data_IF_469765799867
#
_entry.id   IF_469765799867
#
_cell.length_a   1.000
_cell.length_b   1.000
_cell.length_c   1.000
_cell.angle_alpha   90.00
_cell.angle_beta   90.00
_cell.angle_gamma   90.00
#
_symmetry.space_group_name_H-M   'P 1'
#
loop_
_entity.id
_entity.type
_entity.pdbx_description
1 polymer ?
#
# COMPACT_ATOMS: atom_id res chain seq x y z
N UNK A 1 -24.58 8.36 -16.45
CA UNK A 1 -22.90 8.53 -17.03
C UNK A 1 -22.25 8.55 -15.23
N UNK A 2 -21.64 7.88 -15.24
CA UNK A 2 -20.27 7.59 -14.13
C UNK A 2 -19.96 5.92 -13.67
N UNK A 3 -19.87 4.79 -14.29
CA UNK A 3 -19.56 3.62 -13.86
C UNK A 3 -17.58 3.73 -14.25
N UNK A 4 -17.57 4.54 -15.11
CA UNK A 4 -16.61 4.80 -15.48
C UNK A 4 -15.41 5.47 -14.86
N UNK A 5 -15.45 7.22 -14.46
CA UNK A 5 -15.20 7.42 -13.32
C UNK A 5 -14.57 6.68 -11.71
N UNK A 6 -15.23 6.65 -11.43
CA UNK A 6 -15.57 5.95 -9.59
C UNK A 6 -14.33 4.98 -9.60
N UNK A 7 -14.55 3.49 -10.92
CA UNK A 7 -13.80 2.39 -10.92
C UNK A 7 -12.12 3.31 -11.02
N UNK A 8 -11.95 4.39 -11.90
CA UNK A 8 -10.30 4.80 -11.78
C UNK A 8 -9.91 5.55 -11.08
N UNK A 9 -11.01 6.51 -10.01
CA UNK A 9 -10.34 6.91 -9.01
C UNK A 9 -10.00 6.31 -7.47
N UNK A 10 -10.56 5.38 -7.02
CA UNK A 10 -10.49 4.24 -6.71
C UNK A 10 -9.24 3.10 -6.45
N UNK A 11 -9.19 2.76 -7.77
CA UNK A 11 -7.93 2.17 -8.36
C UNK A 11 -6.74 2.93 -8.45
N UNK A 12 -7.10 4.33 -8.84
CA UNK A 12 -5.69 4.99 -8.47
C UNK A 12 -5.09 5.49 -7.28
N UNK A 13 -6.33 5.82 -6.10
CA UNK A 13 -5.66 5.77 -5.38
C UNK A 13 -5.05 4.46 -4.33
N UNK A 14 -5.78 2.83 -4.95
CA UNK A 14 -5.10 1.90 -4.12
C UNK A 14 -3.64 1.81 -5.07
N UNK A 15 -3.69 2.23 -6.10
CA UNK A 15 -2.59 1.75 -7.26
C UNK A 15 -1.05 2.99 -6.98
N UNK A 16 -1.78 4.03 -6.30
CA UNK A 16 -0.81 4.65 -5.91
C UNK A 16 -0.04 4.54 -4.42
N UNK A 17 -0.63 3.42 -3.57
CA UNK A 17 0.11 3.14 -2.68
C UNK A 17 0.38 1.29 -2.81
N UNK A 18 -0.03 1.00 -3.42
CA UNK A 18 0.95 -0.34 -3.99
C UNK A 18 1.83 -0.36 -4.56
N UNK A 19 2.49 1.26 -5.27
CA UNK A 19 3.63 1.11 -6.46
C UNK A 19 4.55 1.10 -5.11
N UNK A 20 4.69 2.05 -4.28
CA UNK A 20 5.39 2.29 -3.05
C UNK A 20 6.02 1.10 -2.32
N UNK A 21 4.69 0.17 -1.94
CA UNK A 21 4.64 -0.96 -1.50
C UNK A 21 5.69 -1.60 -2.12
N UNK A 22 5.31 -2.27 -3.51
CA UNK A 22 6.06 -2.85 -4.35
C UNK A 22 7.74 -2.43 -4.77
N UNK A 23 8.24 -1.47 -4.50
CA UNK A 23 9.28 -0.69 -4.47
C UNK A 23 9.83 -1.46 -3.04
N UNK A 24 9.38 -0.78 -2.30
CA UNK A 24 10.01 -1.48 -0.74
C UNK A 24 9.88 -3.01 0.06
N UNK A 25 9.14 -3.79 -0.86
CA UNK A 25 9.34 -5.44 -0.73
C UNK A 25 9.96 -5.37 -1.49
N UNK A 26 10.53 -4.76 -3.31
CA UNK A 26 11.58 -5.06 -4.25
C UNK A 26 12.87 -5.06 -3.39
N UNK A 27 12.79 -3.81 -2.26
CA UNK A 27 14.74 -3.52 -1.92
C UNK A 27 15.15 -4.15 -0.74
N UNK A 28 13.99 -4.55 0.22
CA UNK A 28 14.11 -5.10 1.05
C UNK A 28 14.32 -6.40 0.99
N UNK A 29 13.96 -7.23 -0.18
CA UNK A 29 14.49 -8.47 -0.59
C UNK A 29 15.73 -8.35 -1.40
N UNK A 30 16.29 -7.58 -1.98
CA UNK A 30 17.75 -7.04 -2.48
C UNK A 30 18.58 -6.83 -1.59
N UNK A 31 18.34 -5.83 -0.11
CA UNK A 31 18.97 -5.95 0.33
C UNK A 31 19.03 -7.39 1.40
N UNK A 32 18.42 -8.26 1.67
CA UNK A 32 18.55 -9.19 2.39
C UNK A 32 19.39 -10.59 1.76
N UNK A 33 19.28 -10.33 0.10
CA UNK A 33 19.94 -11.43 -0.58
C UNK A 33 21.68 -10.84 -1.25
N UNK A 34 21.71 -9.30 -1.24
CA UNK A 34 22.40 -8.33 -2.31
C UNK A 34 22.77 -7.17 -0.82
N UNK A 35 24.34 -7.35 0.03
CA UNK A 35 24.80 -6.54 0.53
C UNK A 35 26.00 -5.44 -0.21
N UNK A 36 25.20 -4.54 -0.81
CA UNK A 36 26.36 -3.54 -1.73
C UNK A 36 26.95 -2.60 -0.91
N UNK A 37 27.12 -2.78 0.79
CA UNK A 37 28.27 -2.21 1.80
C UNK A 37 28.85 -2.66 2.93
N UNK A 38 28.40 -3.85 2.66
CA UNK A 38 28.73 -4.89 3.34
C UNK A 38 27.97 -5.13 5.51
N UNK A 39 27.88 -6.33 5.72
CA UNK A 39 27.20 -7.10 6.53
C UNK A 39 27.08 -6.49 8.07
N UNK A 40 27.08 -5.03 8.27
CA UNK A 40 27.63 -4.42 9.80
C UNK A 40 26.38 -4.45 10.38
N UNK A 41 26.33 -5.22 11.47
CA UNK A 41 24.78 -5.97 11.87
C UNK A 41 24.26 -4.65 12.97
N UNK A 42 24.58 -3.53 13.63
CA UNK A 42 23.62 -2.47 13.26
C UNK A 42 23.20 -1.61 12.56
N UNK A 43 23.99 -1.71 11.43
CA UNK A 43 23.57 -0.92 10.06
C UNK A 43 22.82 -1.49 9.30
N UNK A 44 23.25 -2.87 8.97
CA UNK A 44 22.11 -3.10 8.09
C UNK A 44 20.63 -3.88 9.06
N UNK A 45 20.82 -3.56 10.44
CA UNK A 45 19.39 -4.01 11.02
C UNK A 45 18.48 -2.47 11.00
N UNK A 46 19.44 -1.41 11.22
CA UNK A 46 18.70 0.05 10.84
C UNK A 46 17.89 -0.25 9.92
N UNK A 47 18.73 -0.51 8.62
CA UNK A 47 18.39 -0.43 7.22
C UNK A 47 17.24 -0.96 7.12
N UNK A 48 17.24 -2.29 7.50
CA UNK A 48 16.25 -3.41 7.37
C UNK A 48 14.87 -2.87 8.65
N UNK A 49 15.05 -2.49 9.48
CA UNK A 49 14.31 -2.10 10.29
C UNK A 49 13.34 -1.33 9.62
N UNK A 50 14.00 0.15 9.22
CA UNK A 50 13.43 0.95 8.75
C UNK A 50 12.57 0.62 7.45
N UNK A 51 13.15 0.07 6.35
CA UNK A 51 12.41 -0.73 5.30
C UNK A 51 11.27 -1.49 5.66
N UNK A 52 11.31 -2.65 6.68
CA UNK A 52 10.07 -2.99 7.11
C UNK A 52 9.16 -2.60 7.93
N UNK A 53 9.76 -1.35 8.95
CA UNK A 53 8.47 -0.47 9.35
C UNK A 53 7.72 0.20 8.52
N UNK A 54 8.41 0.51 7.32
CA UNK A 54 7.83 1.48 6.38
C UNK A 54 7.18 0.70 5.66
N UNK A 55 7.05 -0.26 5.15
CA UNK A 55 6.51 -1.37 4.60
C UNK A 55 4.80 -1.79 4.82
N UNK A 56 5.53 -2.17 6.28
CA UNK A 56 4.06 -2.58 7.66
C UNK A 56 3.19 -1.82 7.43
N UNK A 57 3.77 -0.14 7.78
CA UNK A 57 3.00 0.85 7.75
C UNK A 57 2.38 0.85 7.01
N UNK A 58 2.48 1.23 5.73
CA UNK A 58 1.98 1.70 4.27
C UNK A 58 1.22 0.27 4.30
N UNK A 59 1.26 -0.76 4.10
CA UNK A 59 0.37 -1.63 3.90
C UNK A 59 -0.83 -1.86 4.99
N UNK A 60 -0.36 -1.39 6.24
CA UNK A 60 -1.93 -1.21 7.28
C UNK A 60 -2.27 -0.09 6.70
N UNK A 61 -1.86 1.11 6.13
CA UNK A 61 -2.95 2.14 5.61
C UNK A 61 -3.37 1.93 4.29
N UNK A 62 -2.65 1.21 3.19
CA UNK A 62 -3.49 0.51 2.03
C UNK A 62 -4.80 -0.31 2.56
N UNK A 63 -4.60 -1.38 3.51
CA UNK A 63 -5.54 -2.10 3.47
C UNK A 63 -6.67 -1.37 4.13
N UNK A 64 -6.39 -0.85 5.07
CA UNK A 64 -7.45 0.76 5.91
C UNK A 64 -8.13 1.52 4.52
N UNK A 65 -7.25 2.14 3.99
CA UNK A 65 -7.96 3.19 3.07
C UNK A 65 -8.70 2.01 2.20
N UNK A 66 -8.29 1.18 1.57
CA UNK A 66 -9.17 0.27 0.48
C UNK A 66 -10.56 -0.24 1.22
N UNK A 67 -10.31 -0.64 2.69
CA UNK A 67 -11.88 -0.92 3.20
C UNK A 67 -12.62 0.21 3.47
N UNK A 68 -12.08 1.33 3.99
CA UNK A 68 -13.33 2.64 4.20
C UNK A 68 -13.58 2.94 2.66
N UNK A 69 -12.96 2.82 1.79
CA UNK A 69 -13.46 3.73 0.12
C UNK A 69 -14.35 2.17 0.22
N UNK A 70 -14.26 0.62 -0.12
CA UNK A 70 -15.42 -0.24 -0.06
C UNK A 70 -16.80 -0.13 0.80
N UNK A 71 -16.56 0.19 1.99
CA UNK A 71 -17.72 0.77 2.70
C UNK A 71 -18.09 2.11 2.10
N UNK A 72 -17.67 3.19 1.99
CA UNK A 72 -18.09 4.59 1.36
C UNK A 72 -19.16 4.13 0.16
N UNK A 73 -18.70 2.75 -0.93
CA UNK A 73 -19.23 2.79 -1.97
C UNK A 73 -20.55 1.63 -1.33
N UNK A 74 -20.83 0.65 -0.58
CA UNK A 74 -21.89 0.23 -0.68
C UNK A 74 -23.17 1.00 0.37
N UNK A 75 -22.90 1.83 1.03
CA UNK A 75 -23.75 2.88 1.31
C UNK A 75 -24.34 3.82 0.83
N UNK A 76 -23.58 3.92 -0.18
CA UNK A 76 -24.23 4.58 -1.35
C UNK A 76 -25.06 4.32 -2.44
N UNK A 77 -25.00 3.11 -2.79
CA UNK A 77 -25.65 2.17 -3.72
C UNK A 77 -27.17 1.63 -2.82
N UNK A 78 -26.51 1.48 -1.29
CA UNK A 78 -28.04 1.34 -0.98
C UNK A 78 -28.88 2.50 -0.46
N UNK A 79 -28.60 3.77 -0.72
CA UNK A 79 -29.44 4.89 -0.24
C UNK A 79 -30.34 5.25 -1.50
N UNK A 80 -29.39 4.98 -2.95
CA UNK A 80 -29.99 4.97 -4.28
C UNK A 80 -30.90 4.02 -4.81
N UNK A 81 -30.77 3.20 -4.06
CA UNK A 81 -31.75 1.94 -4.55
C UNK A 81 -33.26 2.12 -3.46
N UNK A 82 -32.90 2.75 -2.46
CA UNK A 82 -33.87 3.08 -1.67
C UNK A 82 -34.64 4.27 -1.86
N UNK A 83 -34.69 4.84 -2.80
CA UNK A 83 -35.74 6.26 -3.72
C UNK A 83 -36.20 4.93 -4.76
#
# INVERSE_FOLDING_TARGET
MSRDVFDRETLLDLTVNVIPLGILVFFLGAFTFVDPFGWHGTYSLLQLGIVVIMAVSLSVLTYYSGKLIATDELEREGSERGE
#
